data_IF_285398995566
#
_entry.id   IF_285398995566
#
_cell.length_a   1.000
_cell.length_b   1.000
_cell.length_c   1.000
_cell.angle_alpha   90.00
_cell.angle_beta   90.00
_cell.angle_gamma   90.00
#
_symmetry.space_group_name_H-M   'P 1'
#
loop_
_entity.id
_entity.type
_entity.pdbx_description
1 polymer ?
#
# COMPACT_ATOMS: atom_id res chain seq x y z
N UNK A 1 5.90 -2.71 -11.93
CA UNK A 1 3.77 -2.51 -12.75
C UNK A 1 3.65 -4.11 -12.66
N UNK A 2 2.22 -4.36 -11.73
CA UNK A 2 1.63 -5.48 -12.30
C UNK A 2 1.22 -6.22 -13.79
N UNK A 3 1.65 -6.99 -14.19
CA UNK A 3 1.55 -7.37 -15.87
C UNK A 3 1.20 -8.94 -15.84
N UNK A 4 -0.13 -8.76 -15.75
CA UNK A 4 -0.81 -10.28 -16.24
C UNK A 4 -2.47 -9.62 -16.58
N UNK A 5 -2.26 -8.92 -17.27
CA UNK A 5 -4.15 -8.47 -17.36
C UNK A 5 -5.07 -9.49 -18.09
N UNK A 6 -4.57 -10.56 -18.84
CA UNK A 6 -5.12 -11.55 -18.79
C UNK A 6 -6.01 -12.22 -17.66
N UNK A 7 -5.66 -12.21 -16.86
CA UNK A 7 -5.67 -12.83 -15.52
C UNK A 7 -6.43 -11.88 -14.61
N UNK A 8 -6.43 -10.93 -14.67
CA UNK A 8 -7.09 -9.24 -13.96
C UNK A 8 -5.76 -9.17 -13.41
N UNK A 9 -4.80 -8.98 -13.14
CA UNK A 9 -3.64 -8.57 -12.70
C UNK A 9 -3.78 -9.56 -11.05
N UNK A 10 -4.42 -10.49 -10.87
CA UNK A 10 -5.34 -11.29 -10.07
C UNK A 10 -3.32 -11.79 -9.41
N UNK A 11 -3.54 -11.80 -7.59
CA UNK A 11 -2.53 -12.19 -6.68
C UNK A 11 -2.61 -13.74 -6.97
N UNK A 12 -2.11 -13.93 -7.76
CA UNK A 12 -1.62 -15.51 -7.71
C UNK A 12 -0.33 -15.82 -6.78
N UNK A 13 -0.29 -17.05 -6.70
CA UNK A 13 1.03 -17.72 -5.89
C UNK A 13 2.07 -16.64 -6.24
N UNK A 14 2.29 -17.02 -7.73
CA UNK A 14 3.79 -16.48 -8.56
C UNK A 14 3.46 -14.68 -8.24
N UNK A 15 2.25 -14.00 -8.91
CA UNK A 15 2.42 -12.94 -8.35
C UNK A 15 2.86 -12.34 -6.84
N UNK A 16 2.11 -13.07 -5.80
CA UNK A 16 2.78 -12.98 -4.54
C UNK A 16 4.37 -13.19 -4.49
N UNK A 17 4.75 -13.88 -4.54
CA UNK A 17 6.34 -14.61 -4.53
C UNK A 17 7.24 -12.91 -5.14
N UNK A 18 6.57 -13.21 -6.12
CA UNK A 18 7.23 -11.79 -7.43
C UNK A 18 7.03 -10.66 -7.13
N UNK A 19 6.14 -9.95 -6.36
CA UNK A 19 6.03 -8.89 -5.34
C UNK A 19 6.14 -8.17 -4.72
N UNK A 20 6.29 -9.45 -3.58
CA UNK A 20 7.43 -9.40 -2.81
C UNK A 20 8.91 -9.31 -2.56
N UNK A 21 9.88 -10.09 -3.80
CA UNK A 21 10.63 -10.19 -4.04
C UNK A 21 11.11 -8.69 -4.43
N UNK A 22 10.70 -8.38 -5.46
CA UNK A 22 11.12 -6.88 -5.88
C UNK A 22 10.58 -5.97 -4.69
N UNK A 23 9.73 -5.79 -3.95
CA UNK A 23 9.59 -4.85 -2.89
C UNK A 23 11.12 -5.14 -2.04
N UNK A 24 11.13 -6.06 -1.46
CA UNK A 24 12.43 -6.41 -0.81
C UNK A 24 13.96 -5.62 -1.40
N UNK A 25 13.87 -6.46 -2.94
CA UNK A 25 15.26 -5.72 -3.40
C UNK A 25 15.12 -4.12 -3.38
N UNK A 26 13.92 -3.84 -4.24
CA UNK A 26 13.74 -1.91 -3.70
C UNK A 26 14.00 -1.70 -2.54
N UNK A 27 13.79 -1.74 -1.25
CA UNK A 27 14.06 -1.48 -0.26
C UNK A 27 15.16 -1.24 0.47
N UNK A 28 16.39 -2.66 -0.26
CA UNK A 28 18.04 -2.25 -0.21
C UNK A 28 18.48 -1.35 -1.40
N UNK A 29 17.91 -1.24 -2.13
CA UNK A 29 18.68 -0.41 -3.16
C UNK A 29 18.95 1.23 -2.69
N UNK A 30 19.62 1.41 -2.78
CA UNK A 30 19.93 2.93 -2.18
C UNK A 30 19.82 4.08 -3.68
N UNK A 31 19.99 3.60 -4.74
CA UNK A 31 19.34 4.23 -5.82
C UNK A 31 17.61 4.57 -5.71
N UNK A 32 17.17 3.75 -5.08
CA UNK A 32 15.53 3.94 -5.39
C UNK A 32 15.25 4.43 -3.87
N UNK A 33 14.45 5.60 -3.65
CA UNK A 33 14.05 6.60 -2.92
C UNK A 33 12.63 6.46 -2.54
N UNK A 34 11.38 6.07 -3.65
CA UNK A 34 10.28 5.63 -3.60
C UNK A 34 9.78 4.80 -4.99
N UNK A 35 9.08 3.68 -4.24
CA UNK A 35 8.47 2.98 -4.70
C UNK A 35 6.80 3.11 -5.27
N UNK A 36 6.44 2.83 -6.99
CA UNK A 36 5.02 2.89 -7.70
C UNK A 36 4.83 2.13 -7.85
N UNK A 37 3.27 0.94 -7.54
CA UNK A 37 2.88 0.05 -7.79
C UNK A 37 1.77 0.31 -8.63
N UNK A 38 2.19 0.06 -9.94
CA UNK A 38 1.05 0.50 -11.31
C UNK A 38 0.67 -0.69 -12.05
N UNK A 39 -0.34 -1.31 -12.58
CA UNK A 39 -0.96 -1.90 -13.76
C UNK A 39 -1.51 -1.93 -14.99
N UNK A 40 -0.90 -2.88 -15.53
CA UNK A 40 -1.11 -2.86 -17.33
C UNK A 40 -2.70 -3.04 -17.29
N UNK A 41 -3.63 -2.63 -18.05
CA UNK A 41 -4.88 -2.57 -18.84
C UNK A 41 -6.36 -2.51 -17.90
N UNK A 42 -7.05 -3.00 -18.02
CA UNK A 42 -8.26 -2.28 -17.28
C UNK A 42 -8.28 -2.64 -16.21
N UNK A 43 -7.90 -3.53 -15.05
CA UNK A 43 -7.66 -3.77 -13.86
C UNK A 43 -6.74 -3.70 -13.02
N UNK A 44 -6.48 -2.68 -11.90
CA UNK A 44 -5.60 -3.02 -11.28
C UNK A 44 -5.20 -4.23 -10.20
N UNK A 45 -5.78 -4.59 -10.11
CA UNK A 45 -5.63 -6.06 -9.32
C UNK A 45 -7.36 -6.46 -8.83
N UNK A 46 -7.91 -7.69 -9.55
CA UNK A 46 -8.52 -8.22 -8.83
C UNK A 46 -8.62 -9.73 -7.69
N UNK A 47 -7.90 -9.57 -7.03
CA UNK A 47 -7.84 -10.19 -5.58
C UNK A 47 -6.95 -11.21 -6.15
N UNK A 48 -7.33 -12.02 -4.98
CA UNK A 48 -6.71 -13.56 -5.14
C UNK A 48 -6.70 -14.46 -6.66
N UNK A 49 -6.01 -15.35 -7.00
CA UNK A 49 -6.84 -16.19 -8.36
C UNK A 49 -7.77 -17.03 -7.57
N UNK A 50 -8.86 -17.22 -8.02
CA UNK A 50 -9.99 -18.13 -7.98
C UNK A 50 -10.07 -19.47 -8.30
N UNK A 51 -9.03 -20.08 -9.51
CA UNK A 51 -8.74 -20.76 -10.48
C UNK A 51 -8.01 -21.70 -9.44
N UNK A 52 -6.66 -20.97 -9.02
CA UNK A 52 -6.20 -21.44 -8.21
C UNK A 52 -6.87 -22.26 -6.62
N UNK A 53 -7.31 -21.26 -6.30
CA UNK A 53 -8.16 -21.59 -5.10
C UNK A 53 -9.47 -22.70 -5.58
N UNK A 54 -9.75 -22.93 -6.48
CA UNK A 54 -10.51 -23.64 -6.88
C UNK A 54 -10.09 -25.12 -6.92
N UNK A 55 -8.57 -25.00 -7.50
CA UNK A 55 -8.14 -26.63 -7.84
C UNK A 55 -7.62 -26.90 -6.43
N UNK A 56 -7.05 -25.90 -5.81
CA UNK A 56 -6.50 -26.29 -4.29
C UNK A 56 -7.91 -27.55 -3.65
N UNK A 57 -8.80 -27.03 -3.89
CA UNK A 57 -10.09 -27.87 -3.21
C UNK A 57 -10.05 -29.10 -3.28
N UNK A 58 -9.24 -29.63 -4.69
CA UNK A 58 -9.05 -31.13 -4.84
C UNK A 58 -7.81 -31.67 -4.47
N UNK A 59 -7.06 -31.23 -3.46
CA UNK A 59 -6.34 -31.60 -2.12
C UNK A 59 -6.99 -32.74 -1.62
N UNK A 60 -5.62 -33.59 -0.79
CA UNK A 60 -6.38 -34.61 0.25
C UNK A 60 -7.09 -33.73 0.89
N UNK A 61 -6.97 -32.71 2.01
CA UNK A 61 -6.99 -31.67 2.82
C UNK A 61 -8.53 -30.54 2.37
N UNK A 62 -8.63 -31.01 1.31
CA UNK A 62 -9.09 -29.98 0.35
C UNK A 62 -8.80 -28.56 0.47
N UNK A 63 -7.78 -28.46 0.83
CA UNK A 63 -7.27 -26.93 0.43
C UNK A 63 -6.76 -26.72 1.40
N UNK A 64 -6.88 -26.83 2.80
CA UNK A 64 -7.13 -25.88 4.00
C UNK A 64 -5.41 -25.53 4.22
N UNK A 65 -4.23 -26.39 3.95
CA UNK A 65 -3.07 -26.01 3.93
C UNK A 65 -2.63 -24.88 2.72
N UNK A 66 -3.31 -24.90 1.76
CA UNK A 66 -2.66 -23.92 1.00
C UNK A 66 -3.53 -22.92 0.92
N UNK A 67 -4.74 -22.72 1.31
CA UNK A 67 -5.65 -21.60 1.86
C UNK A 67 -4.96 -20.61 2.60
N UNK A 68 -4.54 -21.54 3.60
CA UNK A 68 -3.82 -20.98 4.88
C UNK A 68 -2.52 -20.53 4.12
N UNK A 69 -1.09 -21.24 3.48
CA UNK A 69 -0.07 -20.56 2.99
C UNK A 69 -0.27 -19.55 1.88
N UNK A 70 -1.52 -19.39 1.17
CA UNK A 70 -1.69 -18.30 0.19
C UNK A 70 -1.94 -17.03 1.13
N UNK A 71 -3.10 -17.20 2.43
CA UNK A 71 -3.61 -16.08 3.32
C UNK A 71 -1.85 -15.53 3.80
N UNK A 72 -1.67 -16.45 4.09
CA UNK A 72 0.05 -15.81 4.86
C UNK A 72 1.04 -15.15 4.20
N UNK A 73 1.07 -15.49 2.80
CA UNK A 73 2.24 -15.13 1.63
C UNK A 73 1.32 -13.68 1.60
N UNK A 74 0.14 -13.80 1.07
CA UNK A 74 -0.37 -12.20 1.38
C UNK A 74 -0.81 -11.36 2.59
N UNK A 75 -0.49 -11.71 3.04
CA UNK A 75 -0.69 -10.98 4.72
C UNK A 75 1.34 -10.67 5.00
N UNK A 76 1.80 -11.44 4.44
CA UNK A 76 3.54 -11.02 4.27
C UNK A 76 3.88 -10.04 3.75
N UNK A 77 3.33 -10.03 2.49
CA UNK A 77 3.51 -8.78 1.05
C UNK A 77 2.88 -7.81 1.55
N UNK A 78 1.66 -7.45 2.40
CA UNK A 78 1.11 -6.57 3.13
C UNK A 78 1.90 -5.88 3.54
N UNK A 79 2.83 -6.59 5.12
CA UNK A 79 3.18 -6.27 5.98
C UNK A 79 4.79 -5.46 5.58
N UNK A 80 5.39 -6.25 4.44
CA UNK A 80 6.26 -5.96 3.42
C UNK A 80 6.36 -4.55 3.42
N UNK A 81 5.21 -4.15 2.61
CA UNK A 81 4.92 -2.69 1.87
C UNK A 81 4.98 -1.57 3.24
N UNK A 82 4.20 -1.95 4.12
CA UNK A 82 3.86 -1.16 5.64
C UNK A 82 5.41 -0.82 5.79
N UNK A 83 6.37 -2.14 6.15
CA UNK A 83 7.42 -2.54 6.71
C UNK A 83 8.85 -1.83 6.04
N UNK A 84 8.60 -1.35 4.66
CA UNK A 84 9.01 -0.91 4.13
C UNK A 84 10.42 0.36 4.05
N UNK A 85 11.26 0.37 4.16
CA UNK A 85 12.06 1.86 4.33
C UNK A 85 11.90 2.77 3.19
N UNK A 86 11.49 2.67 1.55
CA UNK A 86 10.87 3.24 1.34
C UNK A 86 9.50 3.28 1.05
N UNK A 87 8.88 4.88 0.45
CA UNK A 87 7.74 5.07 0.14
C UNK A 87 7.02 4.02 -0.74
N UNK A 88 6.14 3.70 -0.47
CA UNK A 88 5.32 2.91 -1.37
C UNK A 88 4.34 3.46 -2.24
N UNK A 89 3.84 4.01 -3.19
CA UNK A 89 2.35 4.63 -3.34
C UNK A 89 1.85 3.99 -4.47
N UNK A 90 0.65 3.53 -4.42
CA UNK A 90 -0.55 3.00 -5.36
C UNK A 90 -1.03 3.93 -6.63
N UNK A 91 -0.81 3.64 -7.94
CA UNK A 91 -1.03 4.25 -9.02
C UNK A 91 -2.34 3.08 -9.65
N UNK A 92 -3.68 3.75 -8.66
CA UNK A 92 -4.55 2.50 -9.44
C UNK A 92 -5.37 3.29 -10.38
N UNK A 93 -4.64 2.26 -11.59
CA UNK A 93 -6.25 2.51 -13.01
C UNK A 93 -6.86 1.35 -13.42
N UNK A 94 -7.99 1.83 -12.71
CA UNK A 94 -9.17 0.72 -13.57
C UNK A 94 -9.79 0.16 -11.65
N UNK A 95 -9.71 -1.09 -11.82
CA UNK A 95 -10.45 -1.64 -10.70
C UNK A 95 -9.64 -2.63 -9.27
N UNK A 96 -9.69 -2.22 -8.36
CA UNK A 96 -9.24 -2.74 -7.21
C UNK A 96 -10.36 -3.42 -6.19
N UNK A 97 -10.25 -4.58 -6.27
CA UNK A 97 -10.93 -5.64 -5.41
C UNK A 97 -10.57 -6.74 -4.80
N UNK A 98 -11.45 -6.75 -3.26
CA UNK A 98 -10.40 -7.98 -2.26
C UNK A 98 -9.32 -7.72 -2.27
N UNK A 99 -8.88 -8.45 -2.23
CA UNK A 99 -6.59 -8.61 -1.83
C UNK A 99 -6.15 -7.50 -2.91
N UNK A 100 -6.98 -7.09 -3.96
CA UNK A 100 -6.12 -5.89 -4.75
C UNK A 100 -6.30 -4.45 -4.31
N UNK A 101 -8.22 -3.83 -3.54
CA UNK A 101 -8.08 -3.38 -2.57
C UNK A 101 -7.34 -3.37 -1.31
N UNK A 102 -6.85 -4.53 -0.79
CA UNK A 102 -5.87 -4.25 0.32
C UNK A 102 -4.54 -4.14 -0.08
N UNK A 103 -4.65 -4.50 -1.26
CA UNK A 103 -3.23 -3.85 -1.76
C UNK A 103 -2.98 -1.92 -1.40
N UNK A 104 -4.04 -1.68 -2.73
CA UNK A 104 -4.32 -0.41 -2.29
C UNK A 104 -4.00 -0.01 -0.80
N UNK A 105 -4.69 -0.07 0.09
CA UNK A 105 -4.89 0.02 1.64
C UNK A 105 -3.78 0.00 2.23
N UNK A 106 -2.46 -0.97 2.00
CA UNK A 106 -1.49 -1.19 2.72
C UNK A 106 -0.24 -0.14 1.93
N UNK A 107 -0.28 0.42 0.60
CA UNK A 107 0.18 1.93 0.33
C UNK A 107 0.41 2.73 1.44
N UNK A 108 1.55 3.19 1.67
CA UNK A 108 1.71 4.64 2.29
C UNK A 108 0.68 5.96 1.61
N UNK A 109 0.55 5.67 0.39
CA UNK A 109 -0.01 6.55 -0.44
C UNK A 109 -1.05 6.21 -1.64
N UNK A 110 -2.17 6.36 -2.27
CA UNK A 110 -2.96 6.20 -3.43
C UNK A 110 -3.49 7.27 -3.89
N UNK A 111 -2.96 7.13 -5.62
CA UNK A 111 -3.54 8.19 -6.40
C UNK A 111 -4.56 7.21 -7.67
N UNK A 112 -5.30 7.50 -8.05
CA UNK A 112 -6.46 7.00 -9.26
C UNK A 112 -6.50 7.68 -9.80
N UNK A 113 -7.06 6.88 -11.13
CA UNK A 113 -7.87 7.22 -12.03
C UNK A 113 -9.34 7.75 -12.13
N UNK A 114 -10.32 8.64 -12.17
CA UNK A 114 -11.32 9.40 -11.93
C UNK A 114 -12.37 7.86 -12.22
N UNK A 115 -11.92 7.06 -13.05
CA UNK A 115 -12.99 5.68 -13.74
C UNK A 115 -12.80 4.52 -12.79
N UNK A 116 -11.60 4.92 -11.62
CA UNK A 116 -11.26 3.76 -10.87
C UNK A 116 -12.43 2.98 -9.91
N UNK A 117 -12.41 1.96 -9.55
CA UNK A 117 -13.40 1.34 -8.46
C UNK A 117 -13.05 0.50 -8.07
N UNK A 118 -13.52 0.77 -6.71
CA UNK A 118 -13.06 -0.35 -5.58
C UNK A 118 -13.87 -1.02 -4.55
N UNK A 119 -13.66 -2.32 -4.03
CA UNK A 119 -14.65 -2.90 -3.65
C UNK A 119 -13.37 -4.00 -2.23
N UNK A 120 -15.05 -4.43 -1.63
CA UNK A 120 -14.27 -5.72 -0.92
C UNK A 120 -15.63 -6.98 -0.80
N UNK A 121 -15.56 -7.64 -2.21
CA UNK A 121 -17.03 -8.29 -2.70
C UNK A 121 -16.61 -9.61 -2.28
N UNK A 122 -16.18 -9.85 -0.96
CA UNK A 122 -16.27 -11.43 -0.64
C UNK A 122 -17.12 -12.13 -0.05
N UNK A 123 -18.18 -11.01 0.32
CA UNK A 123 -19.44 -11.97 1.14
C UNK A 123 -20.57 -12.14 -0.44
N UNK A 124 -20.27 -11.95 -1.69
CA UNK A 124 -20.82 -12.04 -2.50
C UNK A 124 -20.90 -13.82 -3.06
N UNK A 125 -19.13 -14.10 -2.69
CA UNK A 125 -18.83 -15.05 -2.90
C UNK A 125 -19.37 -16.57 -1.57
N UNK A 126 -20.12 -16.01 -0.89
CA UNK A 126 -19.60 -16.42 0.73
C UNK A 126 -19.00 -16.57 1.06
N UNK A 127 -17.53 -15.23 1.38
CA UNK A 127 -16.57 -15.23 2.04
C UNK A 127 -16.29 -14.04 2.55
N UNK A 128 -15.94 -13.78 3.83
CA UNK A 128 -15.52 -12.60 4.33
C UNK A 128 -14.29 -11.77 4.09
N UNK A 129 -14.28 -10.65 4.04
CA UNK A 129 -12.65 -10.01 2.80
C UNK A 129 -12.00 -9.88 4.20
N UNK A 130 -11.78 -11.09 5.35
CA UNK A 130 -11.07 -11.20 6.51
C UNK A 130 -9.52 -10.68 6.74
N UNK A 131 -8.46 -10.79 5.81
CA UNK A 131 -7.23 -10.41 5.37
C UNK A 131 -7.58 -8.92 4.59
N UNK A 132 -8.34 -8.17 4.11
CA UNK A 132 -8.18 -6.91 3.18
C UNK A 132 -9.25 -5.73 4.53
N UNK A 133 -9.94 -6.36 5.30
CA UNK A 133 -10.32 -5.51 6.36
C UNK A 133 -9.53 -5.21 7.33
N UNK A 134 -8.09 -5.59 6.67
CA UNK A 134 -7.22 -5.35 8.55
C UNK A 134 -6.21 -4.24 7.42
N UNK A 135 -6.10 -3.93 6.40
CA UNK A 135 -5.46 -2.93 5.64
C UNK A 135 -6.48 -1.08 6.02
N UNK A 136 -7.63 -2.08 5.63
CA UNK A 136 -8.88 -1.25 5.19
C UNK A 136 -9.33 -0.78 6.71
N UNK A 137 -9.47 -1.26 7.63
CA UNK A 137 -9.99 -0.63 8.92
C UNK A 137 -8.59 0.43 9.74
N UNK A 138 -7.23 0.13 9.34
CA UNK A 138 -6.57 0.96 9.59
C UNK A 138 -6.35 2.20 8.92
N UNK A 139 -7.11 2.68 7.63
CA UNK A 139 -7.24 3.41 7.01
C UNK A 139 -8.25 4.70 7.01
N UNK A 140 -9.31 3.56 6.78
CA UNK A 140 -10.79 4.26 6.43
C UNK A 140 -11.54 4.01 8.39
N UNK A 141 -12.54 4.97 7.97
CA UNK A 141 -13.50 4.99 9.72
C UNK A 141 -13.93 3.77 9.42
N UNK A 142 -14.11 3.36 10.51
CA UNK A 142 -15.06 1.93 10.96
C UNK A 142 -16.31 1.21 10.51
N UNK A 143 -17.75 2.58 9.87
CA UNK A 143 -18.30 2.64 10.05
C UNK A 143 -18.39 2.69 7.66
N UNK A 144 -17.44 3.59 7.41
CA UNK A 144 -17.35 3.57 5.66
C UNK A 144 -16.38 1.95 5.91
N UNK A 145 -15.43 1.72 6.64
CA UNK A 145 -15.08 -0.13 5.98
C UNK A 145 -16.34 -0.47 6.13
N UNK A 146 -16.58 -1.30 7.24
CA UNK A 146 -17.68 -2.04 7.82
C UNK A 146 -19.08 -2.25 6.45
N UNK A 147 -19.22 -1.04 6.14
CA UNK A 147 -20.11 -0.91 4.72
C UNK A 147 -19.38 -1.47 3.81
N UNK A 148 -18.56 -1.11 3.16
CA UNK A 148 -17.87 -1.93 1.71
C UNK A 148 -17.45 -3.68 2.52
N UNK A 149 -17.44 -3.86 3.36
CA UNK A 149 -17.20 -5.58 3.69
C UNK A 149 -18.68 -6.07 4.13
N UNK A 150 -19.52 -5.40 4.46
CA UNK A 150 -21.06 -6.34 4.34
C UNK A 150 -21.56 -5.84 3.45
N UNK A 151 -21.46 -4.97 1.91
CA UNK A 151 -22.50 -4.68 0.96
C UNK A 151 -21.81 -5.59 0.05
N UNK A 152 -20.14 -5.67 0.12
CA UNK A 152 -19.27 -5.62 -1.50
C UNK A 152 -19.60 -5.23 -2.23
N UNK A 153 -20.27 -3.88 -2.18
CA UNK A 153 -20.43 -3.04 -3.21
C UNK A 153 -19.38 -2.18 -3.82
N UNK A 154 -19.61 -1.64 -4.89
CA UNK A 154 -18.24 -0.89 -5.01
C UNK A 154 -18.62 0.51 -5.21
N UNK A 155 -17.15 1.18 -4.84
CA UNK A 155 -17.27 2.53 -4.58
C UNK A 155 -16.48 3.45 -5.44
N UNK A 156 -16.77 4.49 -6.19
CA UNK A 156 -15.97 5.15 -7.17
C UNK A 156 -14.87 5.88 -6.68
N UNK A 157 -14.06 6.47 -7.10
CA UNK A 157 -12.77 7.14 -6.79
C UNK A 157 -13.16 8.59 -5.96
N UNK A 158 -14.34 8.91 -6.18
CA UNK A 158 -14.92 10.10 -5.01
C UNK A 158 -14.83 9.98 -3.52
N UNK A 159 -15.72 8.38 -3.92
CA UNK A 159 -15.83 8.04 -2.47
C UNK A 159 -14.97 7.32 -1.61
N UNK A 160 -13.82 6.31 -2.33
CA UNK A 160 -12.92 5.83 -2.11
C UNK A 160 -11.96 7.39 -1.09
N UNK A 161 -11.79 8.38 -1.83
CA UNK A 161 -11.48 9.65 -1.22
C UNK A 161 -11.80 10.36 0.15
N UNK A 162 -13.31 10.31 -0.05
CA UNK A 162 -14.07 10.81 0.67
C UNK A 162 -13.76 9.78 2.02
N UNK A 163 -13.83 8.59 2.11
CA UNK A 163 -13.69 7.69 3.20
C UNK A 163 -12.14 7.69 3.34
N UNK A 164 -10.77 8.20 2.81
CA UNK A 164 -9.41 8.33 3.00
C UNK A 164 -8.86 6.87 2.34
N UNK A 165 -9.85 6.41 1.53
CA UNK A 165 -8.76 5.13 1.12
C UNK A 165 -8.00 5.18 0.29
N UNK A 166 -7.97 6.46 -0.84
CA UNK A 166 -7.04 7.08 -1.69
C UNK A 166 -7.04 8.49 -0.78
N UNK A 167 -5.73 9.06 -1.51
CA UNK A 167 -5.44 10.62 -1.28
C UNK A 167 -6.13 11.42 -2.58
N UNK A 168 -6.08 11.02 -3.88
CA UNK A 168 -6.88 11.90 -4.89
C UNK A 168 -7.13 10.88 -6.44
N UNK A 169 -7.75 11.63 -6.87
CA UNK A 169 -7.88 10.95 -7.62
C UNK A 169 -8.06 12.01 -9.21
N UNK A 170 -7.09 11.79 -10.26
CA UNK A 170 -7.44 12.61 -11.77
C UNK A 170 -8.02 11.67 -12.74
N UNK A 171 -8.09 12.75 -13.95
CA UNK A 171 -8.42 11.84 -15.20
C UNK A 171 -7.05 10.86 -15.49
N UNK A 172 -7.30 9.95 -16.49
CA UNK A 172 -6.75 8.29 -16.22
C UNK A 172 -5.24 9.11 -17.25
N UNK A 173 -5.47 10.33 -17.80
CA UNK A 173 -4.42 10.33 -18.91
C UNK A 173 -3.21 11.50 -17.77
N UNK A 174 -3.78 11.73 -16.94
CA UNK A 174 -3.12 12.45 -16.01
C UNK A 174 -2.48 12.12 -14.96
N UNK A 175 -2.67 10.69 -14.89
CA UNK A 175 -2.18 9.66 -13.54
C UNK A 175 -0.85 9.63 -13.32
N UNK A 176 -0.21 8.91 -14.14
CA UNK A 176 0.98 8.68 -14.03
C UNK A 176 1.87 10.09 -13.69
N UNK A 177 1.53 11.30 -14.50
CA UNK A 177 2.33 12.47 -13.78
C UNK A 177 1.95 12.80 -12.79
N UNK A 178 0.93 12.56 -12.12
CA UNK A 178 0.33 13.04 -10.92
C UNK A 178 1.11 11.83 -9.90
N UNK A 179 1.22 10.91 -10.44
CA UNK A 179 1.86 10.26 -9.14
C UNK A 179 3.59 9.92 -9.24
N UNK A 180 4.02 10.76 -10.38
CA UNK A 180 5.69 10.68 -10.57
C UNK A 180 5.70 12.31 -10.15
N UNK A 181 5.22 13.01 -9.87
CA UNK A 181 5.39 14.37 -9.61
C UNK A 181 5.23 14.39 -8.01
N UNK A 182 4.12 13.47 -7.05
CA UNK A 182 4.41 13.26 -6.05
C UNK A 182 5.25 12.67 -5.33
N UNK A 183 5.81 11.33 -6.23
CA UNK A 183 7.09 10.58 -6.10
C UNK A 183 8.53 11.10 -6.09
N UNK A 184 8.25 11.95 -7.07
CA UNK A 184 9.82 13.26 -6.88
C UNK A 184 9.80 14.29 -6.22
N UNK A 185 8.61 14.54 -5.78
CA UNK A 185 8.70 15.70 -4.60
C UNK A 185 9.09 14.53 -2.90
N UNK A 186 8.64 13.84 -3.20
CA UNK A 186 8.80 12.81 -1.42
C UNK A 186 10.57 12.28 -2.18
N UNK A 187 10.98 12.11 -3.67
CA UNK A 187 12.45 11.82 -3.75
C UNK A 187 13.41 12.79 -3.64
N UNK A 188 12.89 13.88 -3.58
CA UNK A 188 14.04 15.12 -3.07
C UNK A 188 14.52 15.49 -1.67
N UNK A 189 13.30 14.53 -1.23
CA UNK A 189 13.88 14.59 0.66
C UNK A 189 14.93 13.79 1.06
N UNK A 190 15.82 13.98 1.90
CA UNK A 190 16.64 12.90 2.47
C UNK A 190 16.03 11.80 3.04
N UNK A 191 16.65 10.44 2.56
CA UNK A 191 16.02 9.19 2.24
C UNK A 191 16.28 8.58 3.34
N UNK A 192 16.93 8.98 4.79
CA UNK A 192 17.33 8.56 5.95
C UNK A 192 16.13 9.18 6.40
N UNK A 193 15.84 10.04 6.45
CA UNK A 193 14.81 10.92 7.36
C UNK A 193 13.36 10.71 7.06
N UNK A 194 13.31 10.48 5.56
CA UNK A 194 11.93 9.71 5.15
C UNK A 194 11.87 8.01 5.78
N UNK A 195 12.71 7.50 5.57
CA UNK A 195 12.79 6.20 6.61
C UNK A 195 12.63 6.22 7.92
N UNK A 196 13.37 7.03 8.51
CA UNK A 196 12.70 7.74 9.94
C UNK A 196 11.83 7.34 10.19
N UNK A 197 10.82 8.29 9.40
CA UNK A 197 9.57 9.20 9.89
C UNK A 197 8.23 8.05 9.19
N UNK A 198 8.73 7.20 8.25
CA UNK A 198 8.01 5.89 8.02
C UNK A 198 7.89 5.15 9.01
N UNK A 199 8.79 4.64 9.39
CA UNK A 199 9.33 3.57 10.27
C UNK A 199 8.51 3.97 11.75
N UNK A 200 8.78 5.05 11.93
CA UNK A 200 8.14 6.16 13.45
C UNK A 200 6.38 5.86 13.09
N UNK A 201 6.28 6.58 11.93
CA UNK A 201 4.37 6.23 11.70
C UNK A 201 3.91 5.05 12.25
N UNK A 202 4.26 3.98 11.14
CA UNK A 202 3.73 2.39 11.53
C UNK A 202 3.69 2.18 13.20
N UNK A 203 4.91 2.54 13.92
CA UNK A 203 4.54 2.26 15.30
C UNK A 203 4.23 3.06 16.24
N UNK A 204 4.80 3.99 16.09
CA UNK A 204 3.65 4.80 17.37
C UNK A 204 2.17 4.60 16.95
N UNK A 205 1.53 4.46 15.85
CA UNK A 205 0.08 4.31 15.97
C UNK A 205 -0.36 3.12 16.79
N UNK A 206 0.33 2.19 17.02
CA UNK A 206 -0.28 0.73 17.64
C UNK A 206 -0.07 1.51 19.49
N UNK A 207 0.73 2.20 19.88
CA UNK A 207 0.87 2.35 20.98
C UNK A 207 0.07 2.95 21.79
N UNK A 208 -0.47 3.47 23.01
CA UNK A 208 -0.79 3.89 23.59
C UNK A 208 -0.17 5.46 23.68
N UNK A 209 -1.07 6.25 24.17
CA UNK A 209 -0.94 8.10 23.77
C UNK A 209 0.56 8.42 24.39
N UNK A 210 1.10 8.01 25.80
CA UNK A 210 1.71 8.14 26.64
C UNK A 210 2.95 7.51 25.99
N UNK A 211 3.17 5.78 25.72
CA UNK A 211 4.04 5.61 24.94
C UNK A 211 4.67 5.82 22.92
N UNK A 212 3.44 6.75 22.68
CA UNK A 212 3.53 7.22 21.42
C UNK A 212 4.53 7.67 21.31
N UNK A 213 4.29 9.19 22.37
CA UNK A 213 5.23 10.60 22.60
C UNK A 213 6.33 9.85 23.42
N UNK A 214 6.59 9.00 24.56
CA UNK A 214 7.69 9.03 24.48
C UNK A 214 8.64 8.23 23.58
N UNK A 215 8.16 7.47 22.48
CA UNK A 215 8.99 6.73 21.95
C UNK A 215 9.14 7.86 20.45
N UNK A 216 8.09 8.78 20.21
CA UNK A 216 7.74 9.93 18.84
C UNK A 216 9.43 11.02 19.32
N UNK A 217 9.67 11.02 20.64
CA UNK A 217 10.30 11.99 21.21
C UNK A 217 12.07 11.25 21.42
N UNK A 218 12.24 10.23 21.70
CA UNK A 218 13.24 9.57 21.12
C UNK A 218 13.86 9.73 19.93
N UNK A 219 12.51 8.96 19.05
CA UNK A 219 13.27 9.43 17.74
C UNK A 219 13.51 10.78 16.87
N UNK A 220 12.69 11.56 17.68
CA UNK A 220 13.13 13.13 16.79
C UNK A 220 14.28 13.37 17.40
N UNK A 221 14.91 13.02 18.68
CA UNK A 221 16.35 13.55 19.52
C UNK A 221 17.05 12.93 18.35
N UNK A 222 17.42 11.78 18.05
CA UNK A 222 17.79 11.00 17.26
C UNK A 222 18.37 11.16 16.04
N UNK A 223 16.89 11.99 15.28
CA UNK A 223 16.81 12.43 14.22
C UNK A 223 17.38 13.65 13.49
N UNK A 224 17.13 14.39 15.07
CA UNK A 224 18.01 15.99 14.94
C UNK A 224 19.36 15.61 15.48
N UNK A 225 19.82 14.82 15.15
CA UNK A 225 21.34 14.33 15.75
C UNK A 225 21.82 14.07 13.88
N UNK A 226 21.31 13.46 13.35
CA UNK A 226 21.74 12.58 11.89
C UNK A 226 22.55 14.10 11.16
N UNK A 227 23.40 14.04 10.20
CA UNK A 227 24.11 14.95 9.37
C UNK A 227 23.04 15.51 8.51
N UNK A 228 22.07 14.40 7.42
CA UNK A 228 21.00 15.73 7.26
C UNK A 228 20.02 16.69 7.48
N UNK A 229 19.83 16.32 8.84
CA UNK A 229 18.90 17.43 10.01
C UNK A 229 20.11 18.65 10.21
N UNK A 230 21.21 18.65 10.26
CA UNK A 230 22.01 19.62 10.35
C UNK A 230 22.11 20.41 9.62
N UNK A 231 21.98 19.80 8.15
CA UNK A 231 22.26 20.00 6.87
C UNK A 231 20.96 21.00 6.56
N UNK A 232 19.61 20.29 6.71
CA UNK A 232 18.28 20.71 6.36
C UNK A 232 18.11 21.88 7.41
N UNK A 233 18.69 22.08 8.29
CA UNK A 233 18.45 23.04 9.53
C UNK A 233 19.36 24.34 8.77
N UNK A 234 20.76 24.27 8.99
CA UNK A 234 21.81 25.42 8.19
C UNK A 234 21.40 25.97 6.82
N UNK A 235 20.77 24.80 6.39
CA UNK A 235 20.20 25.16 4.66
C UNK A 235 19.34 25.91 4.89
N UNK A 236 18.60 25.90 5.54
CA UNK A 236 16.72 26.71 5.59
C UNK A 236 17.58 27.98 6.54
N UNK A 237 18.21 27.98 7.59
CA UNK A 237 18.64 29.46 8.06
C UNK A 237 19.69 30.44 6.81
N UNK A 238 19.89 29.47 6.02
CA UNK A 238 21.08 30.31 5.22
C UNK A 238 20.46 30.18 4.03
N UNK A 239 19.19 30.43 3.98
CA UNK A 239 17.77 30.25 2.72
C UNK A 239 18.62 29.74 1.55
N UNK A 240 19.10 28.70 1.44
CA UNK A 240 19.90 27.58 0.61
C UNK A 240 19.05 26.35 0.45
N UNK A 241 19.27 25.69 -1.01
CA UNK A 241 18.98 24.06 -0.81
C UNK A 241 19.68 23.74 -0.29
N UNK A 242 18.94 22.18 0.28
CA UNK A 242 20.08 21.48 0.98
C UNK A 242 20.26 20.35 -0.10
N UNK A 243 21.75 19.69 0.36
CA UNK A 243 22.43 18.69 -0.51
C UNK A 243 22.41 17.15 0.54
N UNK A 244 21.99 16.72 0.45
CA UNK A 244 21.68 15.25 0.64
C UNK A 244 22.21 14.21 0.10
#
# INVERSE_FOLDING_TARGET
TLNDPDNKNSLSEEMLLNLSQIIKEASFKKSIKVIVIAAKGDVFCSGHNLKEITAARNHKDNGAEYFKDLFDKCSLLMQSIVNCSKPVIAEVCGIATAAGCQLVASCDLAISSKSSKFATPGVNLGLFCSTPMVALSRNVAKKDAMKMLLTGDMIDSHEAKRISLINDYVSSENLTSTVMELANKIAEKSSKTVKIGKEAFYNQVELSLSDAYEYTSNVMAENTMNDDAKEGISSFIDKRKPTW
#
